data_IF_537592861055
#
_entry.id   IF_537592861055
#
_cell.length_a   1.000
_cell.length_b   1.000
_cell.length_c   1.000
_cell.angle_alpha   90.00
_cell.angle_beta   90.00
_cell.angle_gamma   90.00
#
_symmetry.space_group_name_H-M   'P 1'
#
loop_
_entity.id
_entity.type
_entity.pdbx_description
1 polymer ?
#
# COMPACT_ATOMS: atom_id res chain seq x y z
N UNK A 1 3.82 -1.01 4.01
CA UNK A 1 3.84 -1.67 2.91
C UNK A 1 2.85 -3.21 2.79
N UNK A 2 2.59 -3.61 2.32
CA UNK A 2 1.61 -4.52 1.99
C UNK A 2 1.98 -6.00 2.78
N UNK A 3 1.19 -6.34 3.77
CA UNK A 3 1.60 -7.76 4.20
C UNK A 3 0.70 -8.55 3.44
N UNK A 4 0.99 -8.40 2.23
CA UNK A 4 0.60 -8.72 0.89
C UNK A 4 1.48 -9.46 -0.23
N UNK A 5 1.15 -10.73 -0.43
CA UNK A 5 1.37 -11.38 -1.43
C UNK A 5 1.55 -10.68 -2.58
N UNK A 6 2.66 -10.73 -3.25
CA UNK A 6 2.96 -9.59 -4.51
C UNK A 6 3.50 -11.07 -5.51
N UNK A 7 3.44 -10.57 -6.77
CA UNK A 7 3.99 -11.31 -7.90
C UNK A 7 5.04 -10.49 -8.11
N UNK A 8 6.45 -10.89 -8.26
CA UNK A 8 7.48 -10.15 -9.21
C UNK A 8 7.84 -11.12 -10.31
N UNK A 9 8.44 -9.94 -11.37
CA UNK A 9 9.13 -10.91 -12.69
C UNK A 9 10.26 -10.20 -13.17
N UNK A 10 11.41 -10.97 -13.83
CA UNK A 10 12.78 -10.51 -13.55
C UNK A 10 13.13 -11.38 -14.50
N UNK A 11 14.07 -11.15 -15.57
CA UNK A 11 14.77 -12.06 -15.88
C UNK A 11 16.16 -12.79 -14.94
N UNK A 12 16.28 -14.06 -14.95
CA UNK A 12 17.42 -14.66 -14.84
C UNK A 12 17.93 -15.22 -15.39
N UNK A 13 19.57 -14.84 -15.32
CA UNK A 13 20.34 -15.69 -16.23
C UNK A 13 20.98 -17.36 -16.18
N UNK A 14 21.00 -18.19 -17.16
CA UNK A 14 21.25 -19.31 -17.12
C UNK A 14 23.11 -19.45 -17.03
N UNK A 15 23.03 -18.62 -18.35
CA UNK A 15 24.53 -18.48 -18.80
C UNK A 15 24.79 -16.90 -19.18
N UNK A 16 26.11 -16.71 -19.87
CA UNK A 16 26.65 -15.26 -20.05
C UNK A 16 25.47 -14.73 -21.28
N UNK A 17 24.70 -15.88 -22.26
CA UNK A 17 24.08 -15.12 -23.13
C UNK A 17 22.87 -15.60 -23.24
N UNK A 18 22.31 -16.44 -22.51
CA UNK A 18 21.23 -16.75 -21.91
C UNK A 18 20.26 -16.44 -20.92
N UNK A 19 19.14 -15.89 -21.13
CA UNK A 19 17.68 -15.42 -19.68
C UNK A 19 16.69 -16.26 -19.96
N UNK A 20 16.22 -16.65 -19.11
CA UNK A 20 15.19 -17.22 -18.38
C UNK A 20 14.51 -16.08 -17.99
N UNK A 21 13.08 -15.53 -18.22
CA UNK A 21 11.75 -14.87 -18.15
C UNK A 21 11.36 -15.47 -17.01
N UNK A 22 11.55 -15.12 -15.53
CA UNK A 22 10.90 -16.16 -13.98
C UNK A 22 9.62 -15.36 -13.86
N UNK A 23 8.60 -15.45 -13.15
CA UNK A 23 7.81 -14.85 -12.30
C UNK A 23 7.88 -15.63 -10.95
N UNK A 24 7.62 -15.00 -9.89
CA UNK A 24 7.78 -15.74 -8.84
C UNK A 24 6.42 -14.84 -8.01
N UNK A 25 6.17 -15.51 -6.23
CA UNK A 25 5.41 -15.08 -5.48
C UNK A 25 6.17 -14.91 -4.50
N UNK A 26 5.62 -13.68 -3.89
CA UNK A 26 6.52 -12.95 -2.78
C UNK A 26 5.57 -12.76 -1.71
N UNK A 27 5.98 -13.61 -0.45
CA UNK A 27 5.49 -13.03 0.76
C UNK A 27 6.47 -11.85 1.65
N UNK A 28 6.01 -10.91 2.30
CA UNK A 28 6.69 -10.12 3.01
C UNK A 28 6.55 -10.63 4.73
N UNK A 29 7.20 -10.78 5.30
CA UNK A 29 7.07 -10.78 6.92
C UNK A 29 7.84 -9.64 7.16
N UNK A 30 6.38 -8.73 7.99
CA UNK A 30 6.91 -7.41 8.19
C UNK A 30 7.52 -7.53 10.01
N UNK A 31 7.34 -8.59 10.47
CA UNK A 31 8.05 -8.57 11.77
C UNK A 31 9.43 -8.80 12.00
N UNK A 32 10.25 -8.93 10.64
CA UNK A 32 11.79 -9.21 11.12
C UNK A 32 11.96 -9.13 9.24
N UNK A 33 11.33 -8.03 8.37
CA UNK A 33 12.14 -7.32 7.23
C UNK A 33 12.27 -8.90 6.22
N UNK A 34 12.01 -9.85 6.26
CA UNK A 34 11.92 -10.67 5.53
C UNK A 34 11.40 -11.21 4.49
N UNK A 35 11.79 -11.36 3.09
CA UNK A 35 10.82 -11.65 2.01
C UNK A 35 10.77 -13.15 1.72
N UNK A 36 9.83 -13.95 1.90
CA UNK A 36 9.77 -15.39 1.29
C UNK A 36 9.22 -15.42 0.06
N UNK A 37 10.71 -15.93 -1.15
CA UNK A 37 10.35 -15.89 -2.54
C UNK A 37 9.87 -17.40 -3.10
N UNK A 38 8.92 -17.66 -3.67
CA UNK A 38 8.41 -18.92 -3.80
C UNK A 38 7.73 -19.34 -5.16
N UNK A 39 7.11 -20.53 -5.44
CA UNK A 39 6.53 -20.90 -6.91
C UNK A 39 6.93 -20.22 -8.18
N UNK A 40 8.06 -20.67 -7.97
CA UNK A 40 9.21 -20.06 -9.47
C UNK A 40 8.63 -20.82 -11.14
N UNK A 41 7.99 -19.31 -11.89
CA UNK A 41 7.46 -20.28 -13.00
C UNK A 41 8.15 -19.39 -14.10
N UNK A 42 8.16 -20.02 -15.40
CA UNK A 42 8.53 -19.37 -16.19
C UNK A 42 7.38 -19.16 -16.99
N UNK A 43 7.63 -17.59 -17.55
CA UNK A 43 6.92 -16.73 -18.27
C UNK A 43 6.14 -17.03 -19.67
N UNK A 44 6.83 -18.07 -20.42
CA UNK A 44 6.66 -18.55 -21.60
C UNK A 44 6.21 -20.33 -21.16
N UNK A 45 4.34 -20.01 -20.47
CA UNK A 45 4.46 -21.31 -20.41
C UNK A 45 4.09 -22.05 -19.36
N UNK A 46 4.24 -20.76 -18.53
CA UNK A 46 3.89 -21.18 -17.26
C UNK A 46 4.28 -22.73 -15.89
N UNK A 47 5.01 -23.24 -17.33
CA UNK A 47 5.75 -24.36 -16.22
C UNK A 47 6.58 -24.69 -15.01
N UNK A 48 6.63 -25.03 -13.62
CA UNK A 48 7.57 -24.74 -12.54
C UNK A 48 8.93 -24.77 -12.46
N UNK A 49 9.83 -23.88 -12.43
CA UNK A 49 10.96 -23.84 -12.48
C UNK A 49 12.03 -24.76 -11.31
N UNK A 50 12.44 -25.66 -11.54
CA UNK A 50 13.70 -25.93 -10.51
C UNK A 50 14.33 -25.12 -9.60
N UNK A 51 13.73 -23.92 -9.20
CA UNK A 51 14.63 -22.96 -8.30
C UNK A 51 14.13 -23.24 -7.23
N UNK A 52 14.50 -23.05 -5.78
CA UNK A 52 14.09 -23.26 -4.66
C UNK A 52 13.29 -22.09 -4.19
N UNK A 53 13.04 -22.45 -2.91
CA UNK A 53 11.92 -21.11 -2.09
C UNK A 53 13.47 -21.01 -1.41
N UNK A 54 13.45 -18.99 -1.49
CA UNK A 54 14.42 -18.46 -0.89
C UNK A 54 13.79 -17.31 0.12
N UNK A 55 14.65 -17.35 1.46
CA UNK A 55 14.02 -16.89 2.68
C UNK A 55 15.28 -15.38 2.32
N UNK A 56 14.90 -14.04 1.93
CA UNK A 56 15.78 -12.95 1.28
C UNK A 56 15.45 -11.47 2.06
N UNK A 57 16.52 -10.64 2.23
CA UNK A 57 16.36 -9.29 2.81
C UNK A 57 17.56 -8.17 2.32
N UNK A 58 17.18 -7.04 2.39
CA UNK A 58 17.87 -6.05 2.23
C UNK A 58 19.08 -5.37 3.25
N UNK A 59 20.46 -6.26 3.42
CA UNK A 59 20.95 -5.66 3.96
C UNK A 59 22.25 -4.74 3.65
N UNK A 60 22.23 -3.59 4.10
CA UNK A 60 23.32 -2.84 3.13
C UNK A 60 23.43 -2.36 1.79
N UNK A 61 22.54 -2.39 1.42
CA UNK A 61 21.97 -2.42 -0.14
C UNK A 61 22.28 -3.35 -1.08
N UNK A 62 22.21 -4.74 -0.24
CA UNK A 62 22.63 -5.93 -0.77
C UNK A 62 21.34 -6.85 -0.75
N UNK A 63 20.45 -7.47 -1.65
CA UNK A 63 19.85 -8.78 -1.25
C UNK A 63 20.74 -10.06 -0.74
N UNK A 64 20.03 -10.64 0.12
CA UNK A 64 20.94 -11.87 0.81
C UNK A 64 20.05 -12.50 1.28
N UNK A 65 20.19 -13.76 1.44
CA UNK A 65 19.82 -14.99 2.09
C UNK A 65 19.67 -14.58 3.88
N UNK A 66 18.26 -14.32 4.69
CA UNK A 66 17.95 -14.09 5.36
C UNK A 66 18.76 -14.90 6.33
N UNK A 67 18.98 -16.56 6.33
CA UNK A 67 19.84 -17.32 7.21
C UNK A 67 21.41 -16.98 7.19
N UNK A 68 21.93 -17.14 6.11
CA UNK A 68 23.01 -17.44 6.00
C UNK A 68 24.13 -15.45 5.35
N UNK A 69 23.22 -14.98 5.42
CA UNK A 69 23.47 -13.15 5.28
C UNK A 69 24.70 -13.61 3.68
N UNK A 70 24.30 -14.63 2.72
CA UNK A 70 24.57 -14.84 1.77
C UNK A 70 24.52 -14.20 0.45
N UNK A 71 24.88 -12.87 -0.71
CA UNK A 71 23.81 -13.09 -1.81
C UNK A 71 24.39 -13.58 -2.80
N UNK A 72 23.04 -14.03 -3.78
CA UNK A 72 23.03 -14.99 -5.22
C UNK A 72 23.05 -14.39 -6.24
N UNK A 73 22.94 -15.27 -6.67
CA UNK A 73 22.68 -14.64 -8.08
C UNK A 73 20.90 -14.64 -8.20
N UNK A 74 20.09 -15.36 -7.75
CA UNK A 74 18.92 -15.36 -7.38
C UNK A 74 18.11 -14.60 -6.14
N UNK A 75 18.97 -14.36 -4.91
CA UNK A 75 19.05 -13.31 -4.27
C UNK A 75 18.33 -11.96 -5.05
N UNK A 76 19.83 -11.70 -5.64
CA UNK A 76 19.83 -9.92 -5.84
C UNK A 76 18.84 -9.93 -7.37
N UNK A 77 18.63 -11.24 -8.03
CA UNK A 77 17.25 -10.93 -9.08
C UNK A 77 15.91 -10.53 -8.37
N UNK A 78 15.69 -11.79 -7.75
CA UNK A 78 14.84 -11.57 -7.23
C UNK A 78 14.35 -10.06 -6.35
N UNK A 79 15.26 -9.76 -5.15
CA UNK A 79 15.29 -8.97 -4.73
C UNK A 79 15.20 -7.17 -5.01
N UNK A 80 16.15 -7.14 -6.36
CA UNK A 80 15.62 -5.70 -6.94
C UNK A 80 14.62 -5.97 -7.66
N UNK A 81 13.70 -7.22 -7.91
CA UNK A 81 12.50 -6.59 -8.66
C UNK A 81 11.41 -6.96 -7.74
N UNK A 82 11.42 -6.83 -6.37
CA UNK A 82 10.88 -6.51 -5.57
C UNK A 82 11.10 -5.08 -5.07
N UNK A 83 12.15 -4.01 -5.25
CA UNK A 83 12.20 -3.21 -5.11
C UNK A 83 11.94 -2.38 -5.93
N UNK A 84 12.06 -3.18 -7.39
CA UNK A 84 11.28 -2.02 -8.84
C UNK A 84 9.88 -2.19 -8.15
N UNK A 85 9.26 -3.50 -8.09
CA UNK A 85 7.84 -3.76 -8.43
C UNK A 85 6.97 -2.52 -6.99
N UNK A 86 8.01 -2.28 -6.01
CA UNK A 86 7.06 -1.94 -4.76
C UNK A 86 7.51 -0.52 -4.94
N UNK A 87 8.38 0.09 -5.76
CA UNK A 87 8.46 1.70 -5.89
C UNK A 87 7.66 2.02 -6.90
N UNK A 88 7.44 1.29 -8.14
CA UNK A 88 6.56 1.64 -9.10
C UNK A 88 5.19 1.54 -8.67
N UNK A 89 5.02 0.86 -7.66
CA UNK A 89 3.16 0.73 -6.64
C UNK A 89 3.50 1.90 -6.00
N UNK A 90 4.69 2.71 -5.12
CA UNK A 90 3.81 3.78 -4.49
C UNK A 90 4.16 4.63 -5.53
N UNK A 91 4.51 4.98 -6.77
CA UNK A 91 4.59 6.10 -7.92
C UNK A 91 3.41 6.25 -8.22
N UNK A 92 2.55 5.10 -8.36
CA UNK A 92 1.16 4.94 -9.07
C UNK A 92 0.40 5.69 -8.01
N UNK A 93 0.49 4.86 -6.52
CA UNK A 93 -0.55 5.33 -5.74
C UNK A 93 -0.04 7.04 -4.98
N UNK A 94 0.87 7.87 -5.50
CA UNK A 94 1.32 8.99 -5.46
C UNK A 94 0.45 9.97 -6.42
N UNK A 95 0.58 9.20 -7.90
CA UNK A 95 -0.13 10.14 -8.89
C UNK A 95 -1.75 10.16 -8.50
N UNK A 96 -2.44 8.91 -8.16
CA UNK A 96 -3.95 8.79 -7.56
C UNK A 96 -4.35 9.48 -6.37
N UNK A 97 -2.97 9.72 -5.35
CA UNK A 97 -3.40 10.68 -4.60
C UNK A 97 -3.31 12.03 -4.58
N UNK A 98 -2.44 12.17 -5.76
CA UNK A 98 -2.24 13.73 -6.06
C UNK A 98 -3.96 14.30 -6.87
N UNK A 99 -4.25 13.27 -7.84
CA UNK A 99 -5.61 13.46 -8.42
C UNK A 99 -6.51 13.78 -7.63
N UNK A 100 -6.25 12.94 -6.55
CA UNK A 100 -7.51 13.11 -5.39
C UNK A 100 -7.09 14.60 -4.81
N UNK A 101 -6.28 14.88 -4.45
CA UNK A 101 -6.28 16.32 -4.16
C UNK A 101 -6.70 17.40 -4.88
N UNK A 102 -6.26 17.03 -6.49
CA UNK A 102 -6.74 18.06 -6.89
C UNK A 102 -8.20 18.55 -7.25
N UNK A 103 -8.69 17.47 -7.41
CA UNK A 103 -10.13 17.55 -7.50
C UNK A 103 -10.79 18.38 -6.13
N UNK A 104 -10.74 18.02 -5.28
CA UNK A 104 -10.69 18.61 -4.10
C UNK A 104 -9.87 19.80 -3.57
N UNK A 105 -9.33 20.52 -4.04
CA UNK A 105 -8.32 21.20 -3.80
C UNK A 105 -8.43 20.95 -2.42
N UNK A 106 -7.62 19.51 -1.86
CA UNK A 106 -7.29 19.44 -0.23
C UNK A 106 -5.95 19.66 -0.24
N UNK A 107 -5.84 20.21 0.88
CA UNK A 107 -4.26 20.78 1.36
C UNK A 107 -3.38 19.63 2.02
N UNK A 108 -4.05 18.17 2.01
CA UNK A 108 -3.32 16.67 2.77
C UNK A 108 -3.92 15.79 2.67
N UNK A 109 -3.53 14.76 2.08
CA UNK A 109 -3.89 13.35 1.39
C UNK A 109 -3.26 12.21 2.03
N UNK A 110 -3.25 11.09 2.09
CA UNK A 110 -2.44 9.84 2.50
C UNK A 110 -3.76 8.72 1.91
N UNK A 111 -2.50 7.78 1.36
CA UNK A 111 -3.59 6.28 0.73
C UNK A 111 -3.81 5.46 1.89
N UNK A 112 -4.14 4.61 2.34
CA UNK A 112 -3.69 3.53 3.25
C UNK A 112 -3.92 2.08 2.82
N UNK A 113 -3.10 1.27 3.03
CA UNK A 113 -3.61 -0.28 2.65
C UNK A 113 -3.98 -1.14 4.16
N UNK A 114 -4.98 -2.05 3.45
CA UNK A 114 -5.31 -2.99 4.66
C UNK A 114 -4.35 -4.04 4.60
N UNK A 115 -3.80 -4.48 5.79
CA UNK A 115 -3.39 -5.11 6.17
C UNK A 115 -4.35 -6.76 7.17
N UNK A 116 -4.29 -7.39 6.23
CA UNK A 116 -5.35 -8.24 6.87
C UNK A 116 -4.85 -9.18 7.36
N UNK A 117 -3.92 -9.75 8.01
CA UNK A 117 -3.27 -10.14 9.42
C UNK A 117 -3.63 -9.19 10.32
N UNK A 118 -3.63 -8.36 10.26
CA UNK A 118 -3.47 -8.00 12.08
C UNK A 118 -4.91 -7.30 11.58
N UNK A 119 -5.51 -6.90 10.75
CA UNK A 119 -6.56 -5.93 10.52
C UNK A 119 -6.24 -4.77 10.70
N UNK A 120 -5.55 -4.33 10.19
CA UNK A 120 -4.93 -3.08 10.17
C UNK A 120 -4.68 -1.88 8.90
N UNK A 121 -4.83 -0.70 8.53
CA UNK A 121 -4.85 0.00 7.67
C UNK A 121 -3.39 0.18 8.06
N UNK A 122 -2.77 0.81 7.02
CA UNK A 122 -0.95 1.35 7.03
C UNK A 122 -0.76 2.45 5.80
N UNK A 123 -0.03 3.56 6.10
CA UNK A 123 -0.03 4.80 5.22
C UNK A 123 1.07 4.16 4.16
N UNK A 124 0.46 4.19 3.19
CA UNK A 124 1.06 3.43 1.43
C UNK A 124 1.57 5.36 0.47
N UNK A 125 0.92 5.73 0.45
CA UNK A 125 1.73 6.98 0.20
C UNK A 125 0.73 8.32 1.12
N UNK A 126 1.49 9.55 1.12
CA UNK A 126 0.80 10.76 1.83
C UNK A 126 1.43 11.79 1.18
N UNK A 127 1.07 12.60 1.28
CA UNK A 127 1.38 14.29 1.13
C UNK A 127 1.08 15.33 2.24
N UNK A 128 1.73 16.48 2.32
CA UNK A 128 2.00 17.36 3.40
C UNK A 128 1.55 17.18 4.64
N UNK A 129 1.86 16.04 5.30
CA UNK A 129 1.72 15.90 6.85
C UNK A 129 2.98 15.44 6.99
N UNK A 130 2.50 15.94 8.34
CA UNK A 130 4.23 15.77 9.51
C UNK A 130 4.50 14.42 10.07
N UNK A 131 5.78 14.07 10.71
CA UNK A 131 5.95 13.16 11.51
C UNK A 131 5.04 12.75 12.82
N UNK A 132 4.58 13.61 13.40
CA UNK A 132 3.50 13.26 14.20
C UNK A 132 2.37 12.51 13.95
N UNK A 133 1.72 13.21 12.59
CA UNK A 133 0.53 12.29 12.15
C UNK A 133 0.93 11.06 11.60
N UNK A 134 2.18 11.01 10.89
CA UNK A 134 2.60 9.88 10.57
C UNK A 134 2.35 8.85 11.26
N UNK A 135 3.24 8.85 12.88
CA UNK A 135 3.56 7.73 13.73
C UNK A 135 2.03 7.44 13.97
N UNK A 136 1.29 8.47 14.39
CA UNK A 136 -0.22 8.17 15.09
C UNK A 136 -1.18 7.46 14.38
N UNK A 137 -1.12 7.88 13.29
CA UNK A 137 -1.72 7.45 11.95
C UNK A 137 -1.22 5.77 11.09
N UNK A 138 0.11 5.55 11.90
CA UNK A 138 1.09 4.69 11.27
C UNK A 138 0.16 3.07 11.11
N UNK A 139 -0.67 2.54 12.06
CA UNK A 139 -1.65 1.73 12.02
C UNK A 139 -3.04 1.87 12.67
N UNK A 140 -3.95 1.79 11.92
CA UNK A 140 -5.25 2.53 11.93
C UNK A 140 -6.15 1.32 12.09
N UNK A 141 -6.87 0.88 12.85
CA UNK A 141 -8.31 -0.49 13.35
C UNK A 141 -9.37 0.39 12.77
N UNK A 142 -10.52 -0.51 12.16
CA UNK A 142 -11.76 -0.17 11.95
C UNK A 142 -12.65 0.03 13.11
N UNK A 143 -11.90 -0.32 14.64
CA UNK A 143 -12.61 0.41 15.59
C UNK A 143 -12.29 2.28 16.23
N UNK A 144 -11.03 2.51 15.76
CA UNK A 144 -10.57 3.54 16.46
C UNK A 144 -11.05 4.73 16.22
N UNK A 145 -12.27 5.06 15.60
CA UNK A 145 -12.26 6.38 15.77
C UNK A 145 -12.19 7.46 14.57
N UNK A 146 -11.23 7.07 14.10
CA UNK A 146 -10.95 7.75 12.79
C UNK A 146 -11.93 7.86 11.16
N UNK A 147 -11.81 8.39 10.44
CA UNK A 147 -12.57 8.60 9.36
C UNK A 147 -12.32 7.56 8.27
N UNK A 148 -11.10 7.17 8.34
CA UNK A 148 -10.27 6.06 7.98
C UNK A 148 -10.65 4.70 8.02
N UNK A 149 -11.00 4.69 9.99
CA UNK A 149 -10.99 3.35 10.36
C UNK A 149 -12.34 3.20 10.32
N UNK A 150 -13.12 4.13 10.27
CA UNK A 150 -15.06 4.52 10.16
C UNK A 150 -14.91 3.78 8.76
N UNK A 151 -14.65 4.33 7.63
CA UNK A 151 -14.29 3.93 5.88
C UNK A 151 -14.27 2.24 5.95
N UNK A 152 -13.03 2.20 6.53
CA UNK A 152 -13.18 0.37 6.88
C UNK A 152 -14.02 -0.38 7.30
N UNK A 153 -14.83 0.13 7.84
CA UNK A 153 -15.60 -0.74 9.03
C UNK A 153 -17.22 -0.50 8.61
N UNK A 154 -17.50 0.31 8.22
CA UNK A 154 -19.20 0.64 7.03
C UNK A 154 -19.03 0.26 5.47
N UNK A 155 -17.78 0.31 5.23
CA UNK A 155 -17.38 0.16 3.61
C UNK A 155 -18.70 1.12 2.34
N UNK A 156 -18.09 2.33 3.38
CA UNK A 156 -18.84 3.22 2.62
C UNK A 156 -17.71 4.87 2.94
N UNK A 157 -18.23 6.00 2.10
CA UNK A 157 -17.41 7.09 2.30
C UNK A 157 -17.98 7.51 3.45
N UNK A 158 -16.69 8.58 4.46
CA UNK A 158 -17.05 9.08 5.83
C UNK A 158 -16.60 10.62 5.55
N UNK A 159 -17.30 11.48 5.39
CA UNK A 159 -17.18 12.17 5.51
C UNK A 159 -17.23 13.44 7.30
N UNK A 160 -16.07 13.77 7.54
CA UNK A 160 -16.07 14.43 9.02
C UNK A 160 -16.05 15.88 8.76
N UNK A 161 -17.28 16.97 8.70
CA UNK A 161 -16.73 18.48 8.14
C UNK A 161 -16.10 19.23 9.00
N UNK A 162 -16.09 18.66 10.39
CA UNK A 162 -15.11 19.49 11.49
C UNK A 162 -14.80 18.49 12.40
N UNK A 163 -13.64 17.82 12.41
CA UNK A 163 -12.54 17.05 13.54
C UNK A 163 -12.93 17.52 14.85
N UNK A 164 -12.63 18.80 14.61
CA UNK A 164 -12.86 19.62 16.45
C UNK A 164 -14.67 19.58 17.01
N UNK A 165 -15.36 19.19 15.93
CA UNK A 165 -16.75 18.84 16.37
C UNK A 165 -17.57 17.67 16.25
N UNK A 166 -16.82 16.61 16.25
CA UNK A 166 -17.12 15.24 15.78
C UNK A 166 -16.67 14.34 16.92
N UNK A 167 -18.09 14.39 17.97
CA UNK A 167 -17.12 13.15 18.90
C UNK A 167 -16.73 12.25 18.47
N UNK A 168 -16.99 11.24 17.38
CA UNK A 168 -16.09 9.94 17.15
C UNK A 168 -14.89 10.14 16.91
N UNK A 169 -14.47 11.53 16.31
CA UNK A 169 -12.76 11.42 16.40
C UNK A 169 -12.03 12.19 17.48
N UNK A 170 -13.01 12.58 18.63
CA UNK A 170 -12.44 13.32 19.86
C UNK A 170 -11.04 12.90 19.97
N UNK A 171 -10.48 11.06 19.72
CA UNK A 171 -9.13 10.64 20.25
C UNK A 171 -8.40 11.44 19.51
N UNK A 172 -8.63 11.41 18.45
CA UNK A 172 -7.56 12.16 17.18
C UNK A 172 -7.51 13.73 17.58
N UNK A 173 -8.48 14.31 18.08
CA UNK A 173 -8.11 15.92 17.91
C UNK A 173 -7.08 16.45 17.69
N UNK A 174 -6.54 16.17 19.00
CA UNK A 174 -4.91 16.60 19.01
C UNK A 174 -4.04 16.78 17.74
N UNK A 175 -3.91 15.25 17.41
CA UNK A 175 -3.10 15.16 15.97
C UNK A 175 -3.74 16.06 15.15
N UNK A 176 -4.85 16.39 14.58
CA UNK A 176 -5.63 16.76 13.34
C UNK A 176 -5.21 18.59 14.06
N UNK A 177 -5.12 18.66 15.08
CA UNK A 177 -4.91 20.14 14.94
C UNK A 177 -3.59 20.45 15.02
N UNK A 178 -2.46 19.74 15.48
CA UNK A 178 -1.09 19.60 15.42
C UNK A 178 -0.54 19.41 13.78
N UNK A 179 -1.56 18.65 12.87
CA UNK A 179 -1.38 18.37 11.63
C UNK A 179 -1.96 19.59 10.38
N UNK A 180 -2.72 20.26 11.42
CA UNK A 180 -3.39 21.67 10.93
C UNK A 180 -4.76 21.07 9.86
N UNK A 181 -5.73 20.07 10.08
CA UNK A 181 -6.71 19.94 9.30
C UNK A 181 -8.31 19.92 10.45
N UNK A 182 -8.85 20.48 9.81
CA UNK A 182 -10.37 20.46 10.12
C UNK A 182 -11.44 19.61 9.62
N UNK A 183 -11.18 19.55 8.21
CA UNK A 183 -12.44 18.55 7.29
C UNK A 183 -11.29 17.23 6.75
N UNK A 184 -11.85 16.10 6.90
CA UNK A 184 -11.72 14.85 6.25
C UNK A 184 -12.47 13.76 5.11
N UNK A 185 -12.64 13.72 3.84
CA UNK A 185 -13.14 12.87 3.23
C UNK A 185 -12.67 11.15 3.10
N UNK A 186 -12.75 10.02 3.96
CA UNK A 186 -11.99 8.99 3.49
C UNK A 186 -13.12 8.20 2.81
N UNK A 187 -12.57 7.79 1.38
CA UNK A 187 -13.54 6.96 0.84
C UNK A 187 -12.79 5.37 0.79
N UNK A 188 -13.43 4.16 0.66
CA UNK A 188 -13.30 2.83 1.13
C UNK A 188 -12.27 2.28 -1.01
N UNK A 189 -11.51 1.74 -1.02
CA UNK A 189 -10.91 1.31 -2.10
C UNK A 189 -11.13 -0.09 -2.17
N UNK A 190 -11.94 -0.24 -3.30
CA UNK A 190 -12.83 -1.76 -3.46
C UNK A 190 -11.49 -2.39 -3.97
N UNK A 191 -11.54 -4.21 -4.09
CA UNK A 191 -11.15 -5.16 -4.92
C UNK A 191 -12.01 -5.47 -5.51
N UNK A 192 -12.31 -6.64 -5.92
CA UNK A 192 -13.47 -7.11 -6.63
C UNK A 192 -14.64 -7.51 -5.75
N UNK A 193 -14.18 -8.26 -4.54
CA UNK A 193 -14.83 -9.07 -3.46
C UNK A 193 -14.46 -8.23 -2.06
N UNK A 194 -13.18 -7.44 -2.15
CA UNK A 194 -12.97 -7.31 -0.81
C UNK A 194 -12.54 -5.74 -0.52
N UNK A 195 -12.13 -5.17 0.20
CA UNK A 195 -11.72 -3.99 0.73
C UNK A 195 -9.81 -4.06 0.93
N UNK A 196 -9.59 -3.14 -0.11
CA UNK A 196 -8.01 -3.23 0.11
C UNK A 196 -7.42 -2.09 0.77
N UNK A 197 -8.07 -0.81 0.60
CA UNK A 197 -7.17 0.12 1.64
C UNK A 197 -8.52 1.56 1.98
N UNK A 198 -7.88 2.68 1.95
CA UNK A 198 -8.63 3.70 1.82
C UNK A 198 -8.06 4.97 1.69
N UNK A 199 -8.62 5.80 0.92
CA UNK A 199 -7.84 6.84 0.26
C UNK A 199 -8.58 8.09 1.00
N UNK A 200 -7.83 9.22 1.58
CA UNK A 200 -8.28 9.90 2.29
C UNK A 200 -8.03 11.57 1.96
N UNK A 201 -8.42 12.53 2.03
CA UNK A 201 -8.10 13.55 1.68
C UNK A 201 -8.74 14.77 2.56
N UNK A 202 -7.87 15.56 3.16
CA UNK A 202 -8.26 16.36 4.10
C UNK A 202 -7.82 18.04 3.85
N UNK A 203 -8.69 19.03 4.87
CA UNK A 203 -8.42 20.13 4.56
C UNK A 203 -8.34 21.38 5.97
N UNK A 204 -7.76 22.33 5.97
CA UNK A 204 -7.80 23.19 7.10
C UNK A 204 -8.84 23.90 6.93
N UNK A 205 -9.90 23.82 6.13
CA UNK A 205 -11.27 24.61 6.45
C UNK A 205 -12.17 23.48 6.89
N UNK A 206 -12.97 23.39 7.62
CA UNK A 206 -14.19 22.69 8.33
C UNK A 206 -15.20 22.88 7.39
N UNK A 207 -16.19 21.81 7.22
CA UNK A 207 -17.30 21.87 6.02
C UNK A 207 -17.37 22.62 4.51
N UNK A 208 -16.01 21.67 4.26
CA UNK A 208 -15.48 21.84 2.71
C UNK A 208 -16.53 20.51 2.01
N UNK A 209 -16.72 21.33 0.89
CA UNK A 209 -17.38 20.85 -0.09
C UNK A 209 -16.87 19.67 -1.02
N UNK A 210 -16.60 18.23 -0.56
CA UNK A 210 -16.15 17.07 -0.84
C UNK A 210 -16.95 16.72 -2.22
N UNK A 211 -16.18 16.45 -3.56
CA UNK A 211 -16.81 15.34 -4.22
C UNK A 211 -16.48 14.20 -4.26
N UNK A 212 -17.86 13.84 -3.63
CA UNK A 212 -17.30 12.25 -2.91
C UNK A 212 -17.25 11.50 -4.30
N UNK A 213 -18.15 11.77 -5.41
CA UNK A 213 -18.79 10.49 -6.25
C UNK A 213 -17.21 10.32 -7.52
N UNK A 214 -16.40 11.23 -6.98
CA UNK A 214 -14.83 11.86 -8.07
C UNK A 214 -14.19 11.06 -6.80
N UNK A 215 -13.94 11.69 -5.65
CA UNK A 215 -13.10 11.02 -4.64
C UNK A 215 -13.50 8.87 -5.27
N UNK A 216 -14.62 8.38 -4.90
CA UNK A 216 -15.05 7.07 -5.17
C UNK A 216 -14.47 6.37 -6.50
N UNK A 217 -14.91 7.48 -7.56
CA UNK A 217 -14.21 6.68 -8.74
C UNK A 217 -13.02 6.56 -8.88
N UNK A 218 -11.77 7.52 -8.17
CA UNK A 218 -10.69 7.68 -7.95
C UNK A 218 -10.35 5.99 -7.19
N UNK A 219 -11.12 6.12 -6.23
CA UNK A 219 -10.53 4.91 -5.39
C UNK A 219 -11.11 3.59 -6.13
N UNK A 220 -11.93 3.51 -7.07
CA UNK A 220 -12.15 2.04 -7.76
C UNK A 220 -10.88 2.27 -8.78
N UNK A 221 -10.33 3.10 -9.80
CA UNK A 221 -9.16 3.16 -10.17
C UNK A 221 -8.42 2.40 -9.47
N UNK A 222 -7.94 3.01 -8.44
CA UNK A 222 -6.99 2.22 -7.73
C UNK A 222 -7.22 0.78 -7.29
N UNK A 223 -8.66 0.36 -6.91
CA UNK A 223 -9.03 -0.99 -6.67
C UNK A 223 -8.23 -1.68 -8.08
N UNK A 224 -8.84 -0.98 -8.85
CA UNK A 224 -8.72 -1.84 -10.20
C UNK A 224 -7.53 -2.29 -10.91
N UNK A 225 -6.13 -1.26 -10.51
CA UNK A 225 -4.50 -1.13 -10.39
C UNK A 225 -4.61 -2.59 -9.67
N UNK A 226 -4.72 -2.68 -8.45
CA UNK A 226 -4.51 -3.52 -7.57
C UNK A 226 -4.86 -4.93 -7.89
N UNK A 227 -5.80 -5.22 -8.67
CA UNK A 227 -6.26 -6.32 -9.23
C UNK A 227 -5.87 -6.74 -10.41
N UNK A 228 -5.11 -5.92 -11.52
CA UNK A 228 -4.42 -6.20 -12.41
C UNK A 228 -2.41 -6.52 -12.21
N UNK A 229 -2.49 -5.69 -11.06
CA UNK A 229 -0.81 -6.32 -10.83
C UNK A 229 -0.80 -7.65 -9.87
N UNK A 230 -2.12 -8.11 -9.50
CA UNK A 230 -2.19 -9.28 -8.61
C UNK A 230 -2.41 -10.37 -9.90
N UNK A 231 -1.53 -11.04 -10.18
CA UNK A 231 -1.86 -12.25 -11.58
C UNK A 231 -2.90 -12.75 -11.21
N UNK A 232 -3.85 -12.90 -12.88
CA UNK A 232 -5.07 -13.77 -13.06
C UNK A 232 -4.83 -14.74 -12.20
N UNK A 233 -6.12 -15.36 -11.66
CA UNK A 233 -6.32 -16.72 -11.18
C UNK A 233 -5.98 -17.78 -11.85
#
# INVERSE_FOLDING_TARGET
>A
MINGHCVISFNYPLDSDTFIFVKAEVMHNTGNGVYLVYNFRSHRGGNPLKLPTIEIRLEKDRWVHADSETPTLLSEHAGKAISSTTQLKQEVLEIFLERAMRVDHADFGNIQLLDRSTQTLWIAAQKGFGDEFLEHFKTVTACGGSACGNALRQVQAIVIPDVLEEDSFAAHRNVAVNAGFRSVMSVPIMGNNNIIGVLSVHSAQPFKHWQIREGESIAAEIGQYFHQGGGAE
#
